data_IF_873889790020
#
_entry.id   IF_873889790020
#
_cell.length_a   1.000
_cell.length_b   1.000
_cell.length_c   1.000
_cell.angle_alpha   90.00
_cell.angle_beta   90.00
_cell.angle_gamma   90.00
#
_symmetry.space_group_name_H-M   'P 1'
#
loop_
_entity.id
_entity.type
_entity.pdbx_description
1 polymer ?
#
# COMPACT_ATOMS: atom_id res chain seq x y z
N UNK A 1 16.27 17.97 -7.51
CA UNK A 1 15.61 17.50 -7.88
C UNK A 1 14.72 16.81 -7.56
N UNK A 2 14.99 16.41 -7.80
CA UNK A 2 14.54 15.87 -7.70
C UNK A 2 13.97 14.96 -7.57
N UNK A 3 12.95 15.17 -7.48
CA UNK A 3 12.56 14.42 -7.03
C UNK A 3 12.11 13.19 -7.43
N UNK A 4 11.80 12.85 -6.34
CA UNK A 4 11.89 11.53 -7.02
C UNK A 4 10.75 11.20 -7.74
N UNK A 5 10.57 10.26 -8.33
CA UNK A 5 9.21 10.33 -9.01
C UNK A 5 8.06 9.86 -8.10
N UNK A 6 6.62 10.21 -8.00
CA UNK A 6 6.00 10.25 -7.16
C UNK A 6 5.85 8.38 -6.73
N UNK A 7 5.70 7.50 -8.27
CA UNK A 7 5.65 6.36 -7.33
C UNK A 7 6.84 5.41 -7.46
N UNK A 8 7.37 6.42 -6.58
CA UNK A 8 8.36 5.20 -6.39
C UNK A 8 8.86 4.51 -5.18
N UNK A 9 7.25 5.04 -4.48
CA UNK A 9 6.90 4.08 -3.48
C UNK A 9 7.74 4.28 -2.37
N UNK A 10 7.04 3.42 -1.31
CA UNK A 10 7.76 4.18 0.18
C UNK A 10 8.03 2.45 0.75
N UNK A 11 9.25 2.30 1.50
CA UNK A 11 9.71 1.46 1.89
C UNK A 11 9.02 1.12 3.34
N UNK A 12 8.51 0.27 4.05
CA UNK A 12 8.40 -0.03 5.31
C UNK A 12 8.71 -1.12 5.88
N UNK A 13 8.92 -0.91 7.15
CA UNK A 13 8.86 -2.36 7.93
C UNK A 13 8.27 -2.91 8.70
N UNK A 14 8.04 -4.42 8.90
CA UNK A 14 6.83 -4.54 9.78
C UNK A 14 7.30 -6.17 9.94
N UNK A 15 7.60 -6.35 11.33
CA UNK A 15 8.05 -7.46 11.80
C UNK A 15 9.22 -7.62 11.13
N UNK A 16 10.43 -7.35 10.93
CA UNK A 16 11.78 -7.15 10.20
C UNK A 16 11.81 -7.65 8.88
N UNK A 17 10.43 -7.17 8.08
CA UNK A 17 10.45 -7.41 7.06
C UNK A 17 10.49 -6.57 6.26
N UNK A 18 10.62 -6.19 4.97
CA UNK A 18 10.30 -4.82 4.44
C UNK A 18 9.25 -4.96 2.98
N UNK A 19 8.45 -3.70 3.50
CA UNK A 19 7.39 -3.99 1.78
C UNK A 19 7.63 -2.42 1.25
N UNK A 20 7.21 -2.09 0.15
CA UNK A 20 7.40 -1.05 -0.60
C UNK A 20 5.49 -0.66 -0.92
N UNK A 21 5.21 0.27 -0.64
CA UNK A 21 3.70 0.65 -0.96
C UNK A 21 3.81 1.45 -2.01
N UNK A 22 2.97 1.48 -2.89
CA UNK A 22 3.25 2.66 -4.00
C UNK A 22 1.53 2.65 -4.61
N UNK A 23 1.60 4.26 -5.21
CA UNK A 23 0.24 4.44 -5.89
C UNK A 23 0.75 4.59 -7.97
N UNK A 24 -0.71 3.23 -7.50
CA UNK A 24 -0.80 2.78 -9.40
C UNK A 24 -1.84 4.03 -10.12
N UNK A 25 -3.07 4.13 -9.19
CA UNK A 25 -3.79 5.33 -10.18
C UNK A 25 -4.19 6.33 -8.65
N UNK A 26 -4.77 6.94 -9.33
CA UNK A 26 -5.15 8.02 -7.95
C UNK A 26 -6.41 6.93 -6.85
N UNK A 27 -6.54 6.00 -7.45
CA UNK A 27 -7.30 5.47 -6.19
C UNK A 27 -7.14 3.79 -6.41
N UNK A 28 -5.87 3.69 -6.41
CA UNK A 28 -5.14 2.36 -6.89
C UNK A 28 -3.64 2.40 -5.95
N UNK A 29 -3.59 1.53 -4.78
CA UNK A 29 -2.33 1.18 -4.13
C UNK A 29 -1.66 -0.14 -4.00
N UNK A 30 -0.85 -0.39 -4.19
CA UNK A 30 -0.26 -1.54 -3.67
C UNK A 30 0.63 -1.65 -2.47
N UNK A 31 1.21 -3.02 -2.23
CA UNK A 31 2.02 -2.59 -0.64
C UNK A 31 3.13 -4.38 -1.45
N UNK A 32 4.08 -4.77 -1.62
CA UNK A 32 4.61 -5.55 -2.04
C UNK A 32 5.75 -6.01 -1.42
N UNK A 33 6.41 -7.87 -1.37
CA UNK A 33 7.25 -7.46 -0.01
C UNK A 33 8.82 -7.63 -0.94
N UNK A 34 9.30 -7.19 -0.18
CA UNK A 34 10.95 -7.19 -0.89
C UNK A 34 11.72 -8.08 -0.11
N UNK A 35 11.83 -8.96 0.80
CA UNK A 35 12.83 -9.76 1.56
C UNK A 35 12.30 -10.90 1.70
N UNK A 36 11.19 -11.31 0.96
CA UNK A 36 10.25 -12.56 1.37
C UNK A 36 9.51 -13.16 0.45
N UNK A 37 9.35 -14.61 0.01
CA UNK A 37 8.61 -15.25 -0.50
C UNK A 37 7.32 -15.88 0.27
N UNK A 38 7.32 -15.49 1.54
CA UNK A 38 6.36 -15.81 2.06
C UNK A 38 5.32 -14.73 2.27
N UNK A 39 3.80 -15.68 1.80
CA UNK A 39 2.73 -14.72 1.89
C UNK A 39 2.40 -13.85 2.94
N UNK A 40 2.01 -12.67 3.14
CA UNK A 40 1.38 -11.73 3.99
C UNK A 40 0.29 -12.82 4.58
N UNK A 41 0.97 -12.22 6.09
CA UNK A 41 -0.38 -13.05 7.28
C UNK A 41 -1.52 -11.76 7.37
N UNK A 42 -2.78 -12.03 7.86
CA UNK A 42 -3.74 -10.95 7.85
C UNK A 42 -3.32 -9.66 8.79
N UNK A 43 -2.41 -9.89 9.61
CA UNK A 43 -2.13 -9.06 10.88
C UNK A 43 -1.02 -7.89 9.89
N UNK A 44 -0.49 -8.53 9.12
CA UNK A 44 0.33 -8.17 8.24
C UNK A 44 -0.33 -7.14 7.00
N UNK A 45 -1.45 -7.71 6.88
CA UNK A 45 -2.30 -6.91 5.69
C UNK A 45 -2.78 -5.51 6.56
N UNK A 46 -3.49 -6.11 7.70
CA UNK A 46 -4.09 -5.04 8.05
C UNK A 46 -3.21 -3.81 8.47
N UNK A 47 -1.72 -3.95 8.70
CA UNK A 47 -0.97 -3.11 8.82
C UNK A 47 -0.80 -2.08 7.33
N UNK A 48 -0.63 -2.75 6.53
CA UNK A 48 -0.25 -2.26 5.39
C UNK A 48 -1.80 -1.33 4.91
N UNK A 49 -3.01 -1.82 5.33
CA UNK A 49 -3.98 -1.21 4.94
C UNK A 49 -3.77 0.33 6.17
N UNK A 50 -3.20 -0.17 6.43
CA UNK A 50 -3.18 1.39 7.59
C UNK A 50 -1.99 2.57 7.39
N UNK A 51 -1.01 1.69 6.60
CA UNK A 51 0.01 2.44 6.26
C UNK A 51 -0.03 3.53 4.86
N UNK A 52 -1.02 2.27 4.07
CA UNK A 52 -1.84 3.23 3.10
C UNK A 52 -2.67 4.47 3.51
N UNK A 53 -3.50 3.91 4.19
CA UNK A 53 -4.49 5.01 4.29
C UNK A 53 -3.50 6.16 4.51
N UNK A 54 -2.22 6.06 5.73
CA UNK A 54 -2.14 7.09 6.18
C UNK A 54 -1.42 8.01 5.05
N UNK A 55 -0.67 7.23 4.15
CA UNK A 55 0.41 7.74 3.09
C UNK A 55 -0.56 8.22 1.96
N UNK A 56 -1.96 7.77 1.24
CA UNK A 56 -2.30 8.45 0.44
C UNK A 56 -3.77 9.46 1.28
N UNK A 57 -3.78 9.49 2.81
CA UNK A 57 -4.61 10.48 3.18
C UNK A 57 -6.06 9.87 2.70
N UNK A 58 -6.13 8.75 2.39
CA UNK A 58 -7.91 8.61 1.65
C UNK A 58 -8.13 7.24 2.92
N UNK A 59 -9.34 6.58 2.21
CA UNK A 59 -9.71 5.39 3.02
C UNK A 59 -9.87 4.30 2.05
N UNK A 60 -9.36 3.06 2.73
CA UNK A 60 -8.98 2.03 1.65
C UNK A 60 -10.56 1.29 2.32
N UNK A 61 -11.26 1.08 0.82
CA UNK A 61 -12.48 0.54 0.86
C UNK A 61 -12.50 -1.03 0.40
N UNK A 62 -11.49 -1.41 -0.38
CA UNK A 62 -11.49 -2.99 -0.63
C UNK A 62 -9.98 -3.30 -0.79
N UNK A 63 -9.78 -4.74 -0.76
CA UNK A 63 -8.40 -4.83 -1.35
C UNK A 63 -8.44 -6.19 -1.61
N UNK A 64 -7.21 -6.72 -2.18
CA UNK A 64 -7.14 -8.26 -2.37
C UNK A 64 -5.63 -8.31 -2.54
N UNK A 65 -5.53 -9.42 -2.89
CA UNK A 65 -3.92 -10.24 -2.84
C UNK A 65 -3.69 -10.62 -4.21
N UNK A 66 -2.47 -10.32 -4.08
CA UNK A 66 -2.28 -10.84 -6.00
C UNK A 66 -0.85 -11.57 -5.53
N UNK A 67 -0.54 -11.98 -6.74
CA UNK A 67 1.25 -12.67 -7.03
C UNK A 67 1.26 -14.38 -5.57
N UNK A 68 0.26 -14.40 -5.38
CA UNK A 68 0.27 -15.35 -4.59
C UNK A 68 0.43 -15.07 -3.10
N UNK A 69 0.06 -13.94 -2.74
CA UNK A 69 -0.38 -13.31 -1.27
C UNK A 69 1.14 -12.60 -1.15
N UNK A 70 1.52 -12.10 -2.44
CA UNK A 70 2.95 -11.44 -2.00
C UNK A 70 3.19 -9.95 -2.39
N UNK A 71 1.44 -9.69 -2.56
CA UNK A 71 1.24 -8.38 -3.28
C UNK A 71 -0.33 -7.89 -2.28
N UNK A 72 -0.38 -6.51 -1.75
CA UNK A 72 -1.67 -6.72 -1.13
C UNK A 72 -1.84 -5.36 -2.19
N UNK A 73 -3.24 -5.61 -3.28
CA UNK A 73 -3.81 -4.36 -3.40
C UNK A 73 -4.89 -3.48 -3.18
N UNK A 74 -5.16 -2.72 -3.13
CA UNK A 74 -5.75 -1.81 -2.25
C UNK A 74 -6.27 -0.87 -3.15
N UNK A 75 -8.28 -0.34 -2.77
CA UNK A 75 -8.54 0.87 -3.71
C UNK A 75 -8.93 1.69 -2.66
N UNK A 76 -8.79 3.05 -2.21
CA UNK A 76 -9.02 3.97 -1.72
C UNK A 76 -9.77 5.20 -1.81
N UNK A 77 -10.51 5.79 -1.64
CA UNK A 77 -11.65 6.56 -1.93
C UNK A 77 -11.28 7.86 -1.20
N UNK A 78 -10.72 9.18 -1.54
CA UNK A 78 -10.52 10.59 -1.37
C UNK A 78 -11.17 11.24 -1.80
N UNK A 79 -11.91 11.13 -3.04
CA UNK A 79 -12.36 12.10 -3.79
C UNK A 79 -13.74 13.04 -2.72
N UNK A 80 -14.18 12.23 -1.85
CA UNK A 80 -15.84 13.04 -1.61
C UNK A 80 -15.31 13.84 -0.59
N UNK A 81 -14.00 13.68 0.19
CA UNK A 81 -13.88 14.93 0.72
C UNK A 81 -12.84 16.05 0.05
N UNK A 82 -13.02 15.56 -0.87
CA UNK A 82 -12.47 17.09 -1.67
C UNK A 82 -12.98 18.15 -1.72
N UNK A 83 -13.97 18.00 -1.61
CA UNK A 83 -14.92 18.82 -2.00
C UNK A 83 -15.00 20.05 -0.92
N UNK A 84 -14.87 19.75 -0.60
CA UNK A 84 -14.89 20.74 -0.02
C UNK A 84 -14.44 20.55 0.47
#
# INVERSE_FOLDING_TARGET
>A
MNKAAPDAGQTISIDNRRYVISELTASTWTASTIDTATPMALTTRFTLVAAIEKASGCKVTDTGLSRQGLQLDAQVECGSRMKN
#
